data_IF_459434555647
#
_entry.id   IF_459434555647
#
_cell.length_a   1.000
_cell.length_b   1.000
_cell.length_c   1.000
_cell.angle_alpha   90.00
_cell.angle_beta   90.00
_cell.angle_gamma   90.00
#
_symmetry.space_group_name_H-M   'P 1'
#
loop_
_entity.id
_entity.type
_entity.pdbx_description
1 polymer ?
#
# COMPACT_ATOMS: atom_id res chain seq x y z
N UNK A 1 3.99 -7.53 -20.26
CA UNK A 1 4.26 -6.46 -19.95
C UNK A 1 5.27 -5.51 -19.35
N UNK A 2 5.92 -4.45 -19.40
CA UNK A 2 7.16 -3.68 -18.90
C UNK A 2 6.72 -3.85 -17.52
N UNK A 3 7.81 -4.22 -17.01
CA UNK A 3 8.19 -3.61 -15.19
C UNK A 3 7.32 -2.81 -15.13
N UNK A 4 6.96 -2.43 -13.73
CA UNK A 4 6.50 -1.04 -12.81
C UNK A 4 7.59 -0.57 -12.23
N UNK A 5 7.61 0.84 -13.08
CA UNK A 5 8.66 1.92 -12.90
C UNK A 5 7.71 2.83 -11.85
N UNK A 6 8.72 4.22 -11.61
CA UNK A 6 8.45 5.31 -10.76
C UNK A 6 7.86 5.53 -9.67
N UNK A 7 7.83 3.73 -8.79
CA UNK A 7 6.54 3.84 -7.30
C UNK A 7 7.97 4.74 -6.41
N UNK A 8 6.59 5.61 -6.06
CA UNK A 8 7.07 6.35 -5.03
C UNK A 8 5.98 6.70 -3.98
N UNK A 9 6.30 6.36 -2.74
CA UNK A 9 5.20 6.93 -1.73
C UNK A 9 4.62 8.17 -1.42
N UNK A 10 3.74 8.86 -1.51
CA UNK A 10 3.67 10.47 -1.98
C UNK A 10 3.07 10.88 -0.41
N UNK A 11 2.91 9.74 0.40
CA UNK A 11 2.09 9.88 1.51
C UNK A 11 2.80 11.00 2.93
N UNK A 12 4.21 10.87 2.56
CA UNK A 12 5.11 11.17 3.69
C UNK A 12 5.69 12.35 3.03
N UNK A 13 5.41 13.42 2.44
CA UNK A 13 5.52 14.63 1.84
C UNK A 13 4.63 15.50 2.05
N UNK A 14 4.86 17.02 2.67
CA UNK A 14 4.03 17.67 2.61
C UNK A 14 4.11 18.14 1.17
N UNK A 15 2.61 19.16 1.12
CA UNK A 15 2.32 19.16 -0.38
C UNK A 15 2.15 18.83 -1.28
N UNK A 16 2.35 17.26 -1.56
CA UNK A 16 1.72 16.80 -2.59
C UNK A 16 0.29 15.80 -2.01
N UNK A 17 -0.39 15.54 -2.84
CA UNK A 17 -1.32 14.97 -3.41
C UNK A 17 -1.26 13.57 -1.94
N UNK A 18 -2.49 13.62 -1.42
CA UNK A 18 -2.36 12.11 -0.78
C UNK A 18 -3.50 11.60 -1.31
N UNK A 19 -4.04 11.63 -2.75
CA UNK A 19 -5.11 10.84 -3.51
C UNK A 19 -4.06 10.00 -4.81
N UNK A 20 -5.32 8.71 -5.15
CA UNK A 20 -4.53 8.17 -6.03
C UNK A 20 -5.20 8.87 -7.50
N UNK A 21 -3.98 8.49 -8.18
CA UNK A 21 -4.14 9.05 -9.44
C UNK A 21 -5.21 8.37 -10.39
N UNK A 22 -5.67 7.20 -9.72
CA UNK A 22 -6.81 6.52 -10.39
C UNK A 22 -8.41 6.30 -9.74
N UNK A 23 -9.21 6.54 -9.78
CA UNK A 23 -10.42 5.98 -9.11
C UNK A 23 -10.62 4.49 -8.97
N UNK A 24 -10.69 4.39 -7.74
CA UNK A 24 -11.63 2.94 -7.42
C UNK A 24 -13.13 2.91 -6.90
N UNK A 25 -14.08 2.15 -8.06
CA UNK A 25 -15.30 2.68 -8.07
C UNK A 25 -15.74 3.75 -7.77
N UNK A 26 -15.25 4.69 -7.94
CA UNK A 26 -15.23 6.24 -7.67
C UNK A 26 -14.63 7.12 -6.34
N UNK A 27 -14.08 6.59 -5.46
CA UNK A 27 -13.23 6.67 -4.47
C UNK A 27 -11.43 6.42 -5.29
N UNK A 28 -10.82 7.78 -4.73
CA UNK A 28 -9.31 7.61 -4.91
C UNK A 28 -8.70 8.07 -3.68
N UNK A 29 -9.38 8.52 -1.91
CA UNK A 29 -8.77 8.18 -0.84
C UNK A 29 -8.37 7.03 -0.58
N UNK A 30 -6.68 6.53 -0.52
CA UNK A 30 -6.22 5.50 -0.07
C UNK A 30 -6.95 5.32 1.01
N UNK A 31 -7.00 5.71 2.40
CA UNK A 31 -7.44 5.33 3.25
C UNK A 31 -9.23 5.58 3.50
N UNK A 32 -9.94 5.67 2.68
CA UNK A 32 -11.27 5.38 2.29
C UNK A 32 -11.55 4.17 1.51
N UNK A 33 -10.66 3.70 0.78
CA UNK A 33 -11.05 2.13 0.31
C UNK A 33 -11.64 1.02 1.19
N UNK A 34 -12.99 0.75 0.80
CA UNK A 34 -13.53 -0.25 1.51
C UNK A 34 -13.47 -1.15 0.58
N UNK A 35 -14.14 -2.40 1.27
CA UNK A 35 -14.40 -3.93 0.48
C UNK A 35 -15.25 -3.80 -0.89
N UNK A 36 -16.47 -3.27 -0.57
CA UNK A 36 -17.04 -2.71 -1.70
C UNK A 36 -16.89 -2.39 -2.85
N UNK A 37 -15.75 -0.83 -3.06
CA UNK A 37 -14.76 -0.64 -3.78
C UNK A 37 -14.03 -1.60 -4.53
N UNK A 38 -13.30 -2.34 -3.59
CA UNK A 38 -12.43 -3.28 -4.44
C UNK A 38 -13.14 -4.36 -4.93
N UNK A 39 -14.69 -5.12 -4.60
CA UNK A 39 -15.53 -5.77 -5.33
C UNK A 39 -16.17 -5.04 -6.19
N UNK A 40 -16.71 -4.41 -6.32
CA UNK A 40 -16.90 -3.64 -7.73
C UNK A 40 -15.59 -3.17 -8.69
N UNK A 41 -14.44 -3.20 -8.16
CA UNK A 41 -13.25 -3.05 -9.38
C UNK A 41 -13.69 -4.23 -9.65
N UNK A 42 -13.66 -5.25 -9.05
CA UNK A 42 -12.92 -6.85 -9.30
C UNK A 42 -14.33 -7.02 -10.75
N UNK A 43 -15.40 -6.63 -10.28
CA UNK A 43 -16.23 -7.21 -11.39
C UNK A 43 -16.41 -6.06 -12.57
N UNK A 44 -15.52 -4.72 -12.61
CA UNK A 44 -15.53 -3.95 -13.78
C UNK A 44 -14.61 -4.85 -14.34
N UNK A 45 -13.63 -4.98 -13.86
CA UNK A 45 -12.20 -5.45 -14.55
C UNK A 45 -12.87 -7.39 -14.84
N UNK A 46 -14.08 -7.88 -14.60
CA UNK A 46 -14.36 -9.52 -14.82
C UNK A 46 -13.68 -10.68 -13.72
N UNK A 47 -12.69 -9.99 -13.16
CA UNK A 47 -12.30 -10.91 -11.94
C UNK A 47 -13.47 -11.42 -10.72
N UNK A 48 -12.98 -12.95 -11.09
CA UNK A 48 -13.77 -13.18 -9.81
C UNK A 48 -13.57 -12.48 -8.41
N UNK A 49 -15.02 -11.11 -7.26
CA UNK A 49 -14.60 -10.99 -6.48
C UNK A 49 -13.67 -11.40 -5.30
N UNK A 50 -13.49 -12.89 -4.72
CA UNK A 50 -12.97 -13.51 -4.05
C UNK A 50 -11.68 -13.67 -4.64
N UNK A 51 -11.01 -13.84 -5.39
CA UNK A 51 -10.11 -14.21 -5.93
C UNK A 51 -9.28 -13.10 -5.58
N UNK A 52 -9.43 -11.78 -6.57
CA UNK A 52 -8.77 -10.45 -7.01
C UNK A 52 -8.80 -9.53 -5.27
N UNK A 53 -9.75 -10.39 -4.65
CA UNK A 53 -9.48 -9.86 -2.66
C UNK A 53 -8.46 -10.21 -1.60
N UNK A 54 -8.63 -11.57 -2.50
CA UNK A 54 -7.48 -12.48 -2.02
C UNK A 54 -6.27 -12.33 -2.26
N UNK A 55 -5.90 -11.39 -3.53
CA UNK A 55 -4.66 -11.38 -3.83
C UNK A 55 -3.82 -10.21 -2.91
N UNK A 56 -4.95 -9.30 -3.07
CA UNK A 56 -4.44 -8.29 -2.16
C UNK A 56 -4.27 -8.58 -0.54
N UNK A 57 -4.79 -9.43 0.21
CA UNK A 57 -4.94 -9.75 1.65
C UNK A 57 -3.35 -10.57 1.34
N UNK A 58 -3.44 -11.64 0.78
CA UNK A 58 -2.09 -12.06 0.53
C UNK A 58 -0.47 -11.71 0.37
N UNK A 59 -0.95 -10.27 -0.41
CA UNK A 59 0.38 -9.23 -0.32
C UNK A 59 0.42 -8.65 1.01
N UNK A 60 -0.62 -8.38 1.52
CA UNK A 60 -0.27 -7.53 2.95
C UNK A 60 -0.04 -8.54 3.96
N UNK A 61 -0.16 -9.91 3.89
CA UNK A 61 0.45 -10.45 4.74
C UNK A 61 1.72 -11.05 4.66
N UNK A 62 2.34 -10.52 3.44
CA UNK A 62 3.68 -10.80 3.18
C UNK A 62 4.44 -9.50 3.45
N UNK A 63 3.97 -8.26 3.21
CA UNK A 63 4.79 -6.90 2.90
C UNK A 63 5.29 -7.01 4.34
N UNK A 64 4.94 -6.94 5.69
CA UNK A 64 5.52 -6.48 6.76
C UNK A 64 7.22 -7.00 6.57
N UNK A 65 7.48 -8.70 6.53
CA UNK A 65 8.21 -9.18 6.28
C UNK A 65 9.72 -8.25 5.45
N UNK A 66 8.50 -8.58 4.13
CA UNK A 66 10.07 -8.02 2.93
C UNK A 66 9.80 -6.31 3.45
N UNK A 67 8.90 -5.25 4.32
CA UNK A 67 9.70 -4.50 4.81
C UNK A 67 10.41 -4.23 5.77
N UNK A 68 10.74 -5.17 6.62
CA UNK A 68 12.04 -5.12 7.52
C UNK A 68 13.49 -5.88 7.09
N UNK A 69 13.32 -6.91 6.26
CA UNK A 69 14.10 -7.19 5.04
C UNK A 69 15.08 -5.99 4.39
N UNK A 70 13.96 -5.28 3.83
CA UNK A 70 14.55 -4.32 2.66
C UNK A 70 14.98 -3.14 3.67
N UNK A 71 14.23 -2.69 5.06
CA UNK A 71 14.95 -1.99 5.91
C UNK A 71 16.40 -1.92 6.54
N UNK A 72 16.48 -3.58 6.99
CA UNK A 72 18.09 -3.76 7.26
C UNK A 72 18.81 -3.91 6.11
N UNK A 73 18.02 -3.34 5.10
CA UNK A 73 19.54 -3.70 3.80
C UNK A 73 19.82 -2.02 3.68
N UNK A 74 18.38 -1.29 3.45
CA UNK A 74 18.93 0.64 3.36
C UNK A 74 19.02 0.66 4.60
N UNK A 75 19.59 0.48 5.84
CA UNK A 75 19.67 1.27 7.02
C UNK A 75 21.19 1.65 6.90
N UNK A 76 22.64 0.86 6.35
CA UNK A 76 23.55 0.86 6.38
C UNK A 76 23.77 1.88 5.68
N UNK A 77 23.20 2.09 4.64
CA UNK A 77 23.41 3.04 3.12
C UNK A 77 22.49 4.39 3.15
N UNK A 78 21.98 4.73 4.72
CA UNK A 78 21.11 5.80 4.95
C UNK A 78 22.00 6.76 6.14
N UNK A 79 22.16 7.80 4.91
CA UNK A 79 23.04 9.06 5.79
C UNK A 79 22.43 9.10 7.28
N UNK A 80 23.12 9.74 8.49
CA UNK A 80 21.92 10.04 9.77
C UNK A 80 21.47 11.27 9.27
N UNK A 81 20.20 11.44 10.49
CA UNK A 81 19.69 12.47 9.97
C UNK A 81 18.46 11.75 9.01
N UNK A 82 18.30 13.21 8.36
CA UNK A 82 17.17 12.80 7.42
C UNK A 82 16.93 11.96 6.62
N UNK A 83 17.58 11.08 6.03
CA UNK A 83 16.84 9.81 5.29
C UNK A 83 16.71 8.46 6.31
N UNK A 84 17.71 8.55 7.67
CA UNK A 84 17.29 8.21 8.62
C UNK A 84 15.78 7.90 8.97
N UNK A 85 15.67 8.93 9.08
CA UNK A 85 13.91 9.71 9.73
C UNK A 85 13.19 9.21 8.51
N UNK A 86 13.75 9.59 7.47
CA UNK A 86 12.34 9.12 6.54
C UNK A 86 12.01 7.24 6.33
N UNK A 87 13.60 6.82 6.58
CA UNK A 87 12.95 5.37 6.29
C UNK A 87 12.06 4.78 7.45
N UNK A 88 12.24 5.49 9.17
CA UNK A 88 11.56 5.34 10.27
C UNK A 88 10.30 5.65 9.80
N UNK A 89 10.03 6.75 9.42
CA UNK A 89 8.35 7.14 8.72
C UNK A 89 7.81 6.21 7.79
N UNK A 90 8.39 5.72 7.02
CA UNK A 90 8.04 5.32 6.08
C UNK A 90 7.82 3.92 6.66
N UNK A 91 8.73 3.21 6.86
CA UNK A 91 8.16 1.94 7.75
C UNK A 91 6.93 1.73 8.52
N UNK A 92 7.18 2.88 9.72
CA UNK A 92 6.00 3.13 10.68
C UNK A 92 5.09 3.06 9.75
N UNK A 93 4.57 4.18 8.44
CA UNK A 93 3.47 4.27 7.59
C UNK A 93 2.78 2.66 6.97
N UNK A 94 3.82 1.98 6.25
CA UNK A 94 3.57 0.71 5.86
C UNK A 94 2.92 0.09 6.56
N UNK A 95 3.79 -0.70 7.42
CA UNK A 95 3.23 -1.30 8.35
C UNK A 95 1.75 -0.60 8.71
N UNK A 96 1.31 0.09 9.15
CA UNK A 96 0.43 0.53 9.17
C UNK A 96 -0.97 0.59 8.51
N UNK A 97 -0.15 0.45 7.29
CA UNK A 97 -1.69 -0.26 6.34
C UNK A 97 -1.63 -1.13 6.19
N UNK A 98 -0.43 -2.38 6.33
CA UNK A 98 -0.74 -3.87 6.54
C UNK A 98 -1.33 -4.22 7.28
N UNK A 99 -1.84 -3.30 8.76
CA UNK A 99 -2.46 -3.69 9.51
C UNK A 99 -3.84 -3.40 8.92
N UNK A 100 -4.53 -2.07 8.91
CA UNK A 100 -5.28 -1.45 8.60
C UNK A 100 -6.10 -1.47 7.59
N UNK A 101 -5.67 -1.42 6.27
CA UNK A 101 -5.85 -2.63 4.99
C UNK A 101 -6.53 -3.63 4.89
N UNK A 102 -6.30 -4.99 5.34
CA UNK A 102 -6.82 -6.21 5.90
C UNK A 102 -7.78 -6.33 6.14
N UNK A 103 -7.72 -5.44 7.08
CA UNK A 103 -8.81 -5.72 8.12
C UNK A 103 -10.04 -4.89 7.71
N UNK A 104 -10.21 -4.07 6.94
CA UNK A 104 -11.14 -3.64 6.21
C UNK A 104 -11.86 -4.28 4.93
N UNK A 105 -10.93 -5.06 4.54
CA UNK A 105 -11.02 -5.79 3.20
C UNK A 105 -11.50 -7.34 3.58
N UNK A 106 -11.13 -7.55 4.86
CA UNK A 106 -10.76 -8.93 5.47
C UNK A 106 -13.30 -9.21 5.69
N UNK A 107 -13.32 -10.33 5.26
CA UNK A 107 -14.74 -10.82 5.74
C UNK A 107 -14.83 -11.35 7.10
N UNK A 108 -15.37 -10.70 8.37
CA UNK A 108 -15.71 -11.33 9.50
C UNK A 108 -15.85 -12.73 9.33
#
# INVERSE_FOLDING_TARGET
>A
MAPFYDLMSTALYSGLSRRFALHIAGEDHPGSIERSHLETLARLLRFQPRYFLRQGLELAERMPAAIDSTLATLSPMANQGTEQTLLERLQQRLLSNCRKLPARWSTD
#
